data_IF_791373225213
#
_entry.id   IF_791373225213
#
_cell.length_a   1.000
_cell.length_b   1.000
_cell.length_c   1.000
_cell.angle_alpha   90.00
_cell.angle_beta   90.00
_cell.angle_gamma   90.00
#
_symmetry.space_group_name_H-M   'P 1'
#
loop_
_entity.id
_entity.type
_entity.pdbx_description
1 polymer ?
#
# COMPACT_ATOMS: atom_id res chain seq x y z
N UNK A 1 12.03 10.78 -1.21
CA UNK A 1 11.66 10.63 0.28
C UNK A 1 11.01 9.58 0.52
N UNK A 2 11.17 9.33 1.90
CA UNK A 2 11.07 7.48 2.72
C UNK A 2 9.41 7.67 3.33
N UNK A 3 8.86 6.51 3.43
CA UNK A 3 7.34 6.34 4.14
C UNK A 3 7.69 5.75 5.11
N UNK A 4 6.69 5.45 5.54
CA UNK A 4 6.81 4.22 6.83
C UNK A 4 5.09 4.13 6.76
N UNK A 5 4.63 2.93 6.19
CA UNK A 5 3.26 2.32 6.27
C UNK A 5 3.12 1.66 7.08
N UNK A 6 2.03 1.62 7.61
CA UNK A 6 1.55 0.24 8.67
C UNK A 6 0.31 -0.34 7.97
N UNK A 7 0.51 -1.78 7.38
CA UNK A 7 -0.26 -2.49 6.92
C UNK A 7 -1.10 -3.42 7.26
N UNK A 8 -2.44 -4.07 6.81
CA UNK A 8 -2.59 -5.21 6.87
C UNK A 8 -3.17 -6.09 5.82
N UNK A 9 -3.04 -7.17 5.51
CA UNK A 9 -3.69 -7.76 4.33
C UNK A 9 -5.59 -8.61 4.86
N UNK A 10 -6.03 -7.99 3.76
CA UNK A 10 -7.29 -8.73 3.95
C UNK A 10 -7.92 -9.87 3.41
N UNK A 11 -8.48 -10.46 3.42
CA UNK A 11 -8.41 -12.18 3.36
C UNK A 11 -9.92 -11.83 2.74
N UNK A 12 -10.08 -12.18 0.99
CA UNK A 12 -11.40 -11.73 0.53
C UNK A 12 -12.36 -13.31 0.22
N UNK A 13 -11.94 -14.06 1.05
CA UNK A 13 -12.27 -15.33 0.58
C UNK A 13 -13.21 -15.89 2.21
N UNK A 14 -12.89 -15.31 2.90
CA UNK A 14 -13.42 -15.18 4.63
C UNK A 14 -14.71 -13.87 4.19
N UNK A 15 -16.35 -14.43 5.01
CA UNK A 15 -17.29 -13.72 5.19
C UNK A 15 -17.89 -13.45 6.59
N UNK A 16 -17.44 -12.18 7.32
CA UNK A 16 -17.17 -11.10 6.83
C UNK A 16 -15.56 -11.29 6.62
N UNK A 17 -14.85 -10.23 5.56
CA UNK A 17 -13.27 -10.38 5.79
C UNK A 17 -12.34 -10.18 6.96
N UNK A 18 -11.99 -11.03 7.11
CA UNK A 18 -10.67 -11.47 8.32
C UNK A 18 -9.43 -10.60 7.35
N UNK A 19 -8.77 -10.12 8.48
CA UNK A 19 -7.78 -9.45 8.94
C UNK A 19 -5.90 -9.85 9.56
N UNK A 20 -5.30 -9.67 8.71
CA UNK A 20 -4.07 -10.25 9.03
C UNK A 20 -3.47 -9.04 10.30
N UNK A 21 -2.28 -9.71 11.03
CA UNK A 21 -1.99 -8.82 11.97
C UNK A 21 -1.31 -7.72 10.98
N UNK A 22 -1.22 -6.61 11.73
CA UNK A 22 -0.61 -5.19 11.03
C UNK A 22 1.02 -5.36 11.16
N UNK A 23 1.32 -4.95 9.59
CA UNK A 23 2.71 -5.31 9.46
C UNK A 23 3.20 -3.54 9.07
N UNK A 24 4.62 -3.27 9.36
CA UNK A 24 5.21 -1.80 9.20
C UNK A 24 6.36 -2.29 8.20
N UNK A 25 5.84 -1.41 6.64
CA UNK A 25 6.71 -1.47 5.50
C UNK A 25 7.56 0.16 5.47
N UNK A 26 9.33 -0.08 5.29
CA UNK A 26 9.59 1.47 4.59
C UNK A 26 9.64 0.91 3.07
N UNK A 27 8.98 2.34 2.65
CA UNK A 27 9.61 3.02 0.94
C UNK A 27 10.07 4.24 0.50
N UNK A 28 11.26 3.76 0.31
CA UNK A 28 11.80 5.16 -0.63
C UNK A 28 11.01 4.91 -1.77
N UNK A 29 10.35 6.32 -1.82
CA UNK A 29 9.45 6.42 -3.10
C UNK A 29 10.04 7.01 -3.93
N UNK A 30 11.27 7.77 -3.99
CA UNK A 30 12.33 8.40 -5.02
C UNK A 30 12.59 7.06 -5.59
N UNK A 31 12.62 5.82 -5.44
CA UNK A 31 13.41 4.67 -5.96
C UNK A 31 11.98 3.73 -7.20
N UNK A 32 10.98 4.46 -6.83
CA UNK A 32 9.61 3.63 -7.63
C UNK A 32 8.70 5.11 -8.10
N UNK A 33 8.50 4.82 -9.52
CA UNK A 33 7.62 5.00 -10.41
C UNK A 33 6.34 5.28 -10.11
N UNK A 34 5.83 4.66 -9.38
CA UNK A 34 4.63 4.64 -8.57
C UNK A 34 3.80 5.55 -7.85
N UNK A 35 4.76 6.24 -7.31
CA UNK A 35 4.82 7.45 -6.08
C UNK A 35 5.49 8.82 -7.46
N UNK A 36 5.21 8.70 -8.58
CA UNK A 36 5.47 10.01 -9.02
C UNK A 36 4.34 11.11 -9.50
N UNK A 37 4.37 11.94 -9.01
CA UNK A 37 3.58 13.56 -9.16
C UNK A 37 2.50 12.61 -7.83
N UNK A 38 2.92 12.03 -6.63
CA UNK A 38 2.09 12.31 -5.61
C UNK A 38 2.13 13.76 -4.76
N UNK A 39 1.53 13.97 -4.57
CA UNK A 39 2.11 15.51 -3.48
C UNK A 39 1.29 15.94 -2.21
N UNK A 40 0.66 14.68 -1.89
CA UNK A 40 -0.87 14.39 -0.40
C UNK A 40 -0.60 13.14 -0.04
N UNK A 41 -0.30 13.05 1.16
CA UNK A 41 -0.18 11.65 2.05
C UNK A 41 -1.67 10.73 1.22
N UNK A 42 -2.76 10.98 1.03
CA UNK A 42 -3.59 10.43 0.24
C UNK A 42 -3.10 9.76 -0.73
N UNK A 43 -2.56 10.09 -1.78
CA UNK A 43 -2.22 9.85 -2.99
C UNK A 43 -1.06 8.86 -3.20
N UNK A 44 -0.09 9.09 -1.44
CA UNK A 44 1.16 7.99 -1.37
C UNK A 44 -0.13 6.69 -0.96
N UNK A 45 -0.82 6.90 -0.31
CA UNK A 45 -1.58 5.69 0.37
C UNK A 45 -2.19 5.04 -0.90
N UNK A 46 -2.89 5.86 -1.99
CA UNK A 46 -3.17 4.95 -2.80
C UNK A 46 -2.72 4.48 -3.77
N UNK A 47 -0.90 5.31 -4.21
CA UNK A 47 -0.01 4.72 -4.73
C UNK A 47 0.52 3.29 -4.63
N UNK A 48 0.76 3.39 -3.11
CA UNK A 48 1.05 2.02 -2.47
C UNK A 48 0.06 1.08 -2.58
N UNK A 49 -1.00 1.03 -2.18
CA UNK A 49 -2.38 0.02 -2.25
C UNK A 49 -2.42 0.06 -4.10
N UNK A 50 -2.24 0.60 -4.69
CA UNK A 50 -2.02 0.23 -6.59
C UNK A 50 -0.75 -0.42 -6.47
N UNK A 51 0.40 0.12 -5.85
CA UNK A 51 1.39 -0.92 -6.52
C UNK A 51 1.35 -2.12 -5.61
N UNK A 52 0.80 -2.42 -4.62
CA UNK A 52 1.11 -3.73 -4.38
C UNK A 52 -0.19 -4.84 -4.64
N UNK A 53 -1.71 -4.17 -5.12
CA UNK A 53 -3.29 -4.97 -5.35
C UNK A 53 -2.66 -4.55 -6.83
N UNK A 54 -2.26 -4.17 -7.82
CA UNK A 54 -2.51 -3.74 -8.89
C UNK A 54 -1.39 -3.65 -10.33
N UNK A 55 -0.34 -4.48 -9.74
CA UNK A 55 0.97 -4.24 -10.20
C UNK A 55 0.61 -4.43 -11.92
N UNK A 56 0.26 -5.57 -12.56
CA UNK A 56 -0.12 -5.88 -14.04
C UNK A 56 -1.27 -5.05 -14.15
N UNK A 57 -2.42 -4.57 -13.83
CA UNK A 57 -3.01 -3.48 -14.60
C UNK A 57 -3.82 -3.10 -13.55
N UNK A 58 -4.52 -2.30 -13.50
CA UNK A 58 -5.75 -1.12 -12.69
C UNK A 58 -6.82 -1.84 -12.79
N UNK A 59 -6.96 -2.96 -13.85
CA UNK A 59 -8.92 -3.79 -13.87
C UNK A 59 -8.52 -5.22 -13.01
N UNK A 60 -6.96 -5.85 -12.80
CA UNK A 60 -7.02 -6.96 -12.15
C UNK A 60 -6.14 -6.83 -10.83
N UNK A 61 -6.40 -7.29 -10.07
CA UNK A 61 -5.98 -7.85 -8.45
C UNK A 61 -5.14 -8.34 -8.47
N UNK A 62 -3.80 -8.47 -8.34
CA UNK A 62 -2.70 -9.54 -8.25
C UNK A 62 -2.87 -10.55 -7.55
N UNK A 63 -3.22 -10.68 -6.38
CA UNK A 63 -4.10 -11.66 -5.80
C UNK A 63 -5.66 -11.67 -5.59
N UNK A 64 -6.49 -12.75 -6.01
CA UNK A 64 -7.67 -12.76 -6.32
C UNK A 64 -8.29 -12.87 -4.73
N UNK A 65 -7.55 -13.77 -3.86
CA UNK A 65 -7.86 -14.17 -2.70
C UNK A 65 -7.72 -12.96 -1.41
N UNK A 66 -6.96 -11.98 -1.70
CA UNK A 66 -6.34 -10.98 -0.66
C UNK A 66 -6.24 -9.74 -1.22
N UNK A 67 -5.89 -8.76 -0.43
CA UNK A 67 -5.70 -7.03 -1.04
C UNK A 67 -4.92 -6.62 0.32
N UNK A 68 -3.96 -6.07 0.24
CA UNK A 68 -3.49 -5.27 1.34
C UNK A 68 -4.22 -3.80 1.28
N UNK A 69 -4.33 -3.51 2.64
CA UNK A 69 -5.12 -2.03 2.94
C UNK A 69 -4.01 -1.26 3.72
N UNK A 70 -3.94 -0.08 3.56
CA UNK A 70 -3.01 0.89 4.34
C UNK A 70 -3.86 1.15 5.54
N UNK A 71 -3.61 1.04 6.85
CA UNK A 71 -3.60 1.60 8.16
C UNK A 71 -3.12 3.58 8.32
N UNK A 72 -2.04 3.62 8.10
CA UNK A 72 -1.86 4.38 8.38
C UNK A 72 -0.12 4.36 7.38
N UNK A 73 0.26 5.82 6.94
CA UNK A 73 1.09 6.50 6.37
C UNK A 73 1.93 7.89 7.24
N UNK A 74 3.31 7.39 7.19
CA UNK A 74 4.08 8.64 8.16
C UNK A 74 5.42 8.72 6.78
N UNK A 75 5.76 10.40 7.20
CA UNK A 75 6.55 10.65 5.78
C UNK A 75 8.13 10.53 7.09
N UNK A 76 9.47 9.80 6.63
CA UNK A 76 10.39 9.36 7.54
C UNK A 76 10.94 10.46 7.47
N UNK A 77 11.47 11.27 7.84
CA UNK A 77 12.18 12.80 8.41
C UNK A 77 13.82 11.78 7.95
N UNK A 78 14.45 12.64 7.04
CA UNK A 78 16.07 12.29 6.31
C UNK A 78 16.34 13.03 6.68
N UNK A 79 17.50 13.46 8.18
CA UNK A 79 18.28 14.14 8.79
C UNK A 79 19.53 14.09 7.83
#
# INVERSE_FOLDING_TARGET
MKYKFVTVVVNLLDDPPTFSEARTDVIDTQKSRAFDGCNSLQEVEAAYEAYCNYQASPNRIENPSAKVKVLSVEPIQVS
#
